data_IF_396813116919
#
_entry.id   IF_396813116919
#
_cell.length_a   1.000
_cell.length_b   1.000
_cell.length_c   1.000
_cell.angle_alpha   90.00
_cell.angle_beta   90.00
_cell.angle_gamma   90.00
#
_symmetry.space_group_name_H-M   'P 1'
#
loop_
_entity.id
_entity.type
_entity.pdbx_description
1 polymer ?
#
# COMPACT_ATOMS: atom_id res chain seq x y z
N UNK A 1 -15.52 -42.66 -14.61
CA UNK A 1 -16.70 -41.48 -14.85
C UNK A 1 -16.94 -40.87 -13.39
N UNK A 2 -16.84 -39.20 -13.68
CA UNK A 2 -17.13 -38.56 -14.72
C UNK A 2 -15.97 -37.19 -14.95
N UNK A 3 -15.67 -37.21 -15.99
CA UNK A 3 -14.75 -35.63 -16.68
C UNK A 3 -15.95 -34.83 -17.02
N UNK A 4 -16.58 -34.30 -15.71
CA UNK A 4 -17.11 -33.18 -16.35
C UNK A 4 -16.23 -31.49 -16.26
N UNK A 5 -14.70 -31.60 -16.20
CA UNK A 5 -14.53 -30.10 -15.73
C UNK A 5 -13.57 -29.76 -17.32
N UNK A 6 -14.16 -29.79 -18.34
CA UNK A 6 -14.12 -28.97 -19.64
C UNK A 6 -15.60 -28.82 -20.09
N UNK A 7 -15.41 -27.21 -19.92
CA UNK A 7 -16.17 -26.08 -20.81
C UNK A 7 -16.68 -25.31 -19.41
N UNK A 8 -15.48 -24.24 -18.99
CA UNK A 8 -15.74 -22.93 -18.80
C UNK A 8 -16.62 -22.00 -19.65
N UNK A 9 -17.65 -21.30 -19.56
CA UNK A 9 -18.26 -20.71 -20.53
C UNK A 9 -16.93 -19.15 -20.87
N UNK A 10 -16.24 -19.34 -21.79
CA UNK A 10 -15.77 -18.38 -22.51
C UNK A 10 -16.20 -17.02 -22.37
N UNK A 11 -17.37 -16.63 -22.26
CA UNK A 11 -18.35 -15.40 -22.21
C UNK A 11 -17.88 -14.83 -20.88
N UNK A 12 -18.06 -15.57 -19.66
CA UNK A 12 -17.93 -15.07 -18.26
C UNK A 12 -16.38 -14.34 -17.66
N UNK A 13 -15.23 -15.40 -18.69
CA UNK A 13 -13.75 -14.68 -18.47
C UNK A 13 -13.83 -13.43 -19.14
N UNK A 14 -14.39 -13.13 -20.65
CA UNK A 14 -14.10 -11.94 -21.26
C UNK A 14 -15.65 -10.77 -20.63
N UNK A 15 -16.71 -10.82 -19.57
CA UNK A 15 -16.97 -10.56 -19.13
C UNK A 15 -16.65 -9.41 -17.71
N UNK A 16 -15.88 -10.46 -17.32
CA UNK A 16 -14.52 -10.31 -15.75
C UNK A 16 -13.75 -9.08 -16.42
N UNK A 17 -13.15 -9.81 -17.33
CA UNK A 17 -11.95 -8.53 -18.07
C UNK A 17 -12.11 -7.37 -18.22
N UNK A 18 -13.02 -7.22 -19.31
CA UNK A 18 -13.97 -6.49 -19.17
C UNK A 18 -14.65 -5.60 -17.83
N UNK A 19 -14.80 -6.02 -16.98
CA UNK A 19 -15.25 -5.06 -15.89
C UNK A 19 -14.08 -4.45 -15.35
N UNK A 20 -12.75 -5.26 -15.34
CA UNK A 20 -11.60 -4.75 -14.34
C UNK A 20 -11.36 -3.56 -15.39
N UNK A 21 -11.00 -3.74 -16.62
CA UNK A 21 -10.66 -2.70 -17.63
C UNK A 21 -11.22 -1.57 -17.46
N UNK A 22 -12.77 -1.76 -17.78
CA UNK A 22 -13.47 -1.12 -16.95
C UNK A 22 -13.61 -0.06 -15.98
N UNK A 23 -13.46 -0.96 -14.63
CA UNK A 23 -13.19 -0.14 -13.36
C UNK A 23 -11.78 0.58 -13.59
N UNK A 24 -10.75 0.32 -13.76
CA UNK A 24 -9.46 0.43 -14.45
C UNK A 24 -9.57 1.89 -15.60
N UNK A 25 -10.19 1.85 -16.11
CA UNK A 25 -10.63 3.13 -17.06
C UNK A 25 -11.43 4.01 -16.52
N UNK A 26 -12.63 3.66 -15.45
CA UNK A 26 -13.18 4.91 -14.45
C UNK A 26 -12.35 5.67 -13.77
N UNK A 27 -11.52 4.73 -12.78
CA UNK A 27 -10.13 5.58 -11.83
C UNK A 27 -9.33 6.04 -13.09
N UNK A 28 -9.03 5.87 -14.14
CA UNK A 28 -8.02 7.00 -15.27
C UNK A 28 -9.34 8.05 -15.65
N UNK A 29 -10.42 7.69 -15.67
CA UNK A 29 -11.33 8.56 -16.44
C UNK A 29 -11.92 10.02 -15.28
N UNK A 30 -11.82 9.69 -13.56
CA UNK A 30 -11.69 10.56 -12.58
C UNK A 30 -10.55 11.37 -12.13
N UNK A 31 -9.03 10.98 -12.54
CA UNK A 31 -8.61 11.36 -12.72
C UNK A 31 -8.50 12.61 -13.65
N UNK A 32 -9.00 12.40 -14.82
CA UNK A 32 -9.28 13.63 -16.37
C UNK A 32 -10.00 14.41 -15.49
N UNK A 33 -11.01 14.40 -14.61
CA UNK A 33 -11.97 15.00 -14.19
C UNK A 33 -11.15 16.07 -12.81
N UNK A 34 -10.11 15.87 -13.02
CA UNK A 34 -8.90 16.90 -12.26
C UNK A 34 -8.51 18.19 -12.96
N UNK A 35 -8.00 19.35 -12.44
CA UNK A 35 -7.28 20.29 -13.18
C UNK A 35 -6.23 20.18 -14.00
N UNK A 36 -6.17 20.57 -15.14
CA UNK A 36 -4.80 20.48 -15.63
C UNK A 36 -3.59 19.98 -14.81
N UNK A 37 -3.18 20.73 -14.08
CA UNK A 37 -1.95 20.34 -12.46
C UNK A 37 -1.77 19.02 -12.25
N UNK A 38 -3.04 18.09 -12.19
CA UNK A 38 -3.00 16.77 -12.05
C UNK A 38 -2.59 15.46 -13.35
N UNK A 39 -2.90 16.50 -14.33
CA UNK A 39 -2.35 15.99 -15.35
C UNK A 39 -0.70 15.43 -15.70
N UNK A 40 -0.50 16.71 -15.39
CA UNK A 40 1.18 17.59 -15.65
C UNK A 40 1.83 16.67 -14.50
N UNK A 41 1.15 16.47 -13.33
CA UNK A 41 2.26 15.78 -12.06
C UNK A 41 1.53 14.58 -12.12
N UNK A 42 0.87 13.49 -13.18
CA UNK A 42 0.59 12.02 -13.29
C UNK A 42 1.99 11.38 -12.59
N UNK A 43 2.26 10.33 -12.09
CA UNK A 43 2.85 9.54 -12.58
C UNK A 43 2.76 7.77 -13.15
N UNK A 44 2.57 7.59 -14.49
CA UNK A 44 2.69 6.54 -15.23
C UNK A 44 3.30 5.55 -14.06
N UNK A 45 4.23 5.24 -13.94
CA UNK A 45 4.85 4.41 -12.94
C UNK A 45 3.93 4.04 -11.94
N UNK A 46 4.03 4.96 -11.02
CA UNK A 46 2.92 4.27 -9.18
C UNK A 46 1.46 3.84 -10.19
N UNK A 47 1.10 4.64 -11.27
CA UNK A 47 -0.21 4.33 -11.40
C UNK A 47 -0.34 2.59 -11.79
N UNK A 48 1.17 2.19 -13.11
CA UNK A 48 1.18 1.40 -14.01
C UNK A 48 1.34 0.03 -12.34
N UNK A 49 2.11 0.42 -11.75
CA UNK A 49 2.40 -0.58 -10.55
C UNK A 49 0.94 -1.02 -9.76
N UNK A 50 0.21 -0.46 -9.43
CA UNK A 50 -0.98 -0.41 -8.93
C UNK A 50 -2.09 -1.11 -9.82
N UNK A 51 -2.32 -0.60 -10.80
CA UNK A 51 -2.78 -1.56 -11.66
C UNK A 51 -2.46 -2.88 -12.33
N UNK A 52 -1.07 -3.00 -12.81
CA UNK A 52 -0.40 -3.94 -13.28
C UNK A 52 -0.32 -5.05 -12.10
N UNK A 53 -0.50 -4.70 -10.70
CA UNK A 53 -0.31 -5.33 -9.80
C UNK A 53 -1.42 -6.32 -9.53
N UNK A 54 -2.86 -5.70 -9.22
CA UNK A 54 -3.92 -5.82 -9.05
C UNK A 54 -4.42 -6.67 -10.66
N UNK A 55 -3.74 -6.40 -11.73
CA UNK A 55 -4.15 -7.41 -12.98
C UNK A 55 -3.99 -8.63 -12.76
N UNK A 56 -2.44 -8.46 -12.72
CA UNK A 56 -1.67 -10.15 -11.83
C UNK A 56 -2.14 -10.92 -11.46
N UNK A 57 -2.68 -10.23 -9.88
CA UNK A 57 -3.28 -10.84 -9.09
C UNK A 57 -4.11 -11.49 -8.91
N UNK A 58 -5.19 -10.53 -9.75
CA UNK A 58 -7.07 -10.98 -9.75
C UNK A 58 -6.63 -12.08 -11.02
N UNK A 59 -5.66 -11.72 -12.41
CA UNK A 59 -5.96 -12.36 -13.23
C UNK A 59 -5.29 -13.97 -13.03
N UNK A 60 -4.45 -14.03 -12.14
CA UNK A 60 -3.49 -15.58 -11.76
C UNK A 60 -4.58 -16.34 -10.93
N UNK A 61 -5.29 -15.87 -10.09
CA UNK A 61 -6.52 -16.09 -9.32
C UNK A 61 -7.89 -16.61 -9.51
N UNK A 62 -7.92 -15.76 -10.39
CA UNK A 62 -9.28 -16.19 -11.29
C UNK A 62 -9.20 -17.32 -12.30
N UNK A 63 -7.71 -17.59 -12.68
CA UNK A 63 -7.60 -18.69 -13.79
C UNK A 63 -7.31 -19.80 -12.99
N UNK A 64 -6.92 -19.89 -11.96
CA UNK A 64 -6.52 -20.74 -11.05
C UNK A 64 -7.65 -21.43 -10.20
N UNK A 65 -8.03 -20.38 -9.31
CA UNK A 65 -9.08 -21.04 -8.55
C UNK A 65 -10.92 -20.26 -8.90
N UNK A 66 -10.82 -19.50 -9.62
CA UNK A 66 -12.22 -19.06 -10.32
C UNK A 66 -12.48 -17.93 -8.85
N UNK A 67 -11.71 -17.28 -8.47
CA UNK A 67 -11.54 -16.31 -7.01
C UNK A 67 -12.47 -15.09 -7.53
N UNK A 68 -13.34 -14.43 -6.88
CA UNK A 68 -14.00 -13.19 -7.29
C UNK A 68 -13.14 -12.28 -7.20
N UNK A 69 -13.30 -11.20 -8.05
CA UNK A 69 -12.19 -10.15 -8.49
C UNK A 69 -12.15 -9.17 -7.72
N UNK A 70 -13.82 -8.97 -7.27
CA UNK A 70 -14.19 -7.28 -6.33
C UNK A 70 -13.61 -7.80 -5.02
N UNK A 71 -14.05 -8.45 -4.35
CA UNK A 71 -13.00 -8.73 -3.26
C UNK A 71 -11.41 -8.35 -2.98
N UNK A 72 -10.37 -8.93 -3.98
CA UNK A 72 -9.72 -8.67 -4.12
C UNK A 72 -8.98 -7.09 -4.70
N UNK A 73 -9.79 -6.93 -5.67
CA UNK A 73 -9.66 -4.84 -5.59
C UNK A 73 -10.05 -4.24 -4.41
N UNK A 74 -10.90 -4.60 -3.40
CA UNK A 74 -11.16 -4.07 -2.28
C UNK A 74 -10.19 -4.21 -1.17
N UNK A 75 -9.54 -5.53 -0.68
CA UNK A 75 -8.72 -5.34 -0.39
C UNK A 75 -7.33 -4.86 -0.67
N UNK A 76 -6.84 -4.96 -1.65
CA UNK A 76 -6.01 -4.18 -2.37
C UNK A 76 -5.55 -3.27 -2.86
N UNK A 77 -6.31 -2.22 -3.57
CA UNK A 77 -6.47 -1.15 -4.02
C UNK A 77 -5.34 -0.10 -2.91
N UNK A 78 -6.34 -0.12 -1.92
CA UNK A 78 -6.11 1.12 -0.80
C UNK A 78 -4.06 0.94 -0.64
N UNK A 79 -4.15 -0.38 0.20
CA UNK A 79 -2.99 -0.47 0.69
C UNK A 79 -1.28 -0.68 -0.55
N UNK A 80 -1.69 -0.81 -1.82
CA UNK A 80 -1.16 -0.95 -2.85
C UNK A 80 -0.81 1.32 -3.07
N UNK A 81 -1.76 1.33 -3.13
CA UNK A 81 -1.55 3.38 -3.55
C UNK A 81 -0.89 3.61 -2.51
N UNK A 82 -1.22 3.45 -1.41
CA UNK A 82 -0.20 3.82 0.19
C UNK A 82 0.97 3.49 0.08
N UNK A 83 1.01 2.44 -0.44
CA UNK A 83 2.57 1.40 -0.70
C UNK A 83 3.72 2.65 -1.66
N UNK A 84 3.10 2.78 -2.84
CA UNK A 84 3.52 4.00 -3.81
C UNK A 84 3.78 5.27 -3.09
N UNK A 85 3.02 5.75 -2.45
CA UNK A 85 2.81 7.06 -1.60
C UNK A 85 4.55 7.08 -0.63
N UNK A 86 4.42 6.04 0.27
CA UNK A 86 5.47 5.99 1.27
C UNK A 86 6.91 6.17 0.52
N UNK A 87 6.45 4.76 -0.19
CA UNK A 87 8.55 4.97 -0.87
C UNK A 87 8.14 6.00 -1.72
N UNK A 88 7.54 6.82 -2.13
CA UNK A 88 7.69 8.02 -3.21
C UNK A 88 8.22 9.31 -1.70
N UNK A 89 7.50 9.16 -0.69
CA UNK A 89 8.00 10.34 -0.11
C UNK A 89 9.01 9.94 0.57
N UNK A 90 9.45 8.35 0.85
CA UNK A 90 10.50 8.44 1.71
C UNK A 90 11.87 8.61 0.46
N UNK A 91 11.92 8.19 -0.40
CA UNK A 91 12.99 8.72 -1.84
C UNK A 91 13.07 10.21 -1.61
N UNK A 92 12.48 10.98 -1.37
CA UNK A 92 12.07 12.84 -1.42
C UNK A 92 13.70 12.88 0.17
N UNK A 93 12.78 12.31 0.77
CA UNK A 93 13.27 12.79 2.12
C UNK A 93 14.97 12.31 2.35
N UNK A 94 15.03 10.74 1.90
CA UNK A 94 16.31 10.39 1.88
C UNK A 94 17.24 11.30 0.81
N UNK A 95 16.67 11.91 -0.26
CA UNK A 95 18.03 12.32 -1.08
C UNK A 95 17.80 14.15 -1.00
N UNK A 96 17.52 14.71 0.55
CA UNK A 96 17.14 15.73 1.33
C UNK A 96 18.48 16.13 1.09
N UNK A 97 19.06 17.55 0.64
CA UNK A 97 20.39 17.98 0.82
C UNK A 97 20.38 19.38 1.46
N UNK A 98 18.67 20.54 1.06
CA UNK A 98 18.70 21.23 1.58
C UNK A 98 18.51 22.45 1.04
N UNK A 99 19.17 22.49 0.24
CA UNK A 99 19.13 23.93 -0.75
C UNK A 99 17.93 23.44 -2.46
N UNK A 100 17.75 22.26 -2.77
CA UNK A 100 17.24 22.20 -3.66
C UNK A 100 15.45 22.13 -4.29
N UNK A 101 14.94 22.18 -2.84
CA UNK A 101 13.48 21.62 -2.51
C UNK A 101 12.21 21.26 -3.20
N UNK A 102 11.55 22.90 -3.01
CA UNK A 102 10.60 23.78 -3.17
C UNK A 102 10.04 23.37 -4.67
N UNK A 103 10.72 23.56 -5.58
CA UNK A 103 9.60 23.29 -6.87
C UNK A 103 9.41 21.39 -6.64
N UNK A 104 10.48 20.53 -6.51
CA UNK A 104 10.30 19.62 -6.20
C UNK A 104 9.67 19.22 -5.12
N UNK A 105 8.90 19.25 -4.09
CA UNK A 105 7.82 19.44 -3.08
C UNK A 105 6.51 19.64 -3.70
N UNK A 106 6.61 20.73 -4.03
CA UNK A 106 5.15 21.07 -4.67
C UNK A 106 4.41 20.23 -6.08
N UNK A 107 6.08 19.39 -7.06
CA UNK A 107 5.65 18.42 -8.07
C UNK A 107 5.50 17.06 -7.03
N UNK A 108 6.50 17.25 -6.27
CA UNK A 108 6.01 15.63 -5.47
C UNK A 108 4.69 15.74 -4.68
N UNK A 109 3.79 16.77 -4.15
CA UNK A 109 2.55 16.78 -3.39
C UNK A 109 1.55 16.13 -3.93
N UNK A 110 1.52 16.52 -5.69
CA UNK A 110 0.61 15.93 -6.23
C UNK A 110 0.99 14.04 -6.37
N UNK A 111 2.39 13.65 -6.54
CA UNK A 111 2.56 12.40 -7.00
C UNK A 111 2.54 11.70 -5.36
N UNK A 112 2.32 12.31 -4.16
CA UNK A 112 2.22 11.96 -3.01
C UNK A 112 0.73 11.47 -2.82
N UNK A 113 -0.64 12.35 -3.21
CA UNK A 113 -1.85 12.00 -3.12
C UNK A 113 -2.29 10.73 -4.23
N UNK A 114 -1.74 11.34 -5.33
CA UNK A 114 -2.56 10.45 -6.35
C UNK A 114 -2.34 9.10 -6.56
N UNK A 115 -1.50 8.56 -5.96
CA UNK A 115 -1.80 6.52 -6.45
C UNK A 115 -2.52 6.63 -4.80
N UNK A 116 -2.20 7.00 -4.09
CA UNK A 116 -3.10 7.10 -2.91
C UNK A 116 -4.42 6.23 -3.37
N UNK A 117 -5.05 8.23 -4.21
CA UNK A 117 -6.60 8.62 -4.76
C UNK A 117 -6.86 7.15 -6.07
N UNK A 118 -5.89 7.12 -6.27
CA UNK A 118 -6.01 5.53 -7.35
C UNK A 118 -6.15 4.41 -6.77
N UNK A 119 -5.16 3.79 -5.59
CA UNK A 119 -5.66 2.80 -4.84
C UNK A 119 -7.03 2.40 -3.98
N UNK A 120 -7.50 3.63 -3.49
CA UNK A 120 -8.74 3.83 -3.16
C UNK A 120 -9.64 3.96 -3.93
N UNK A 121 -9.54 4.84 -5.17
CA UNK A 121 -10.66 4.77 -6.64
C UNK A 121 -10.67 2.82 -6.76
N UNK A 122 -9.63 2.47 -6.85
CA UNK A 122 -9.78 0.68 -7.50
C UNK A 122 -10.59 -0.14 -6.09
N UNK A 123 -10.25 0.17 -4.65
CA UNK A 123 -11.03 -0.42 -3.78
C UNK A 123 -12.40 -0.23 -3.43
N UNK A 124 -12.53 1.30 -3.69
CA UNK A 124 -13.89 1.44 -3.73
C UNK A 124 -14.65 1.15 -4.48
N UNK A 125 -13.93 0.91 -6.31
CA UNK A 125 -14.97 0.24 -7.43
C UNK A 125 -15.04 -1.37 -6.96
N UNK A 126 -14.20 -2.20 -6.29
CA UNK A 126 -14.41 -3.27 -5.95
C UNK A 126 -15.61 -2.90 -4.74
N UNK A 127 -15.20 -2.87 -3.92
CA UNK A 127 -16.36 -2.51 -3.09
C UNK A 127 -17.94 -2.19 -3.33
N UNK A 128 -18.09 -0.92 -4.69
CA UNK A 128 -19.50 -1.74 -5.50
C UNK A 128 -19.75 -2.11 -6.21
N UNK A 129 -18.60 -2.72 -6.89
CA UNK A 129 -18.71 -3.98 -7.76
C UNK A 129 -19.15 -5.70 -6.72
N UNK A 130 -18.46 -5.39 -5.42
CA UNK A 130 -19.62 -6.44 -4.74
C UNK A 130 -20.67 -6.43 -4.30
N UNK A 131 -21.10 -5.10 -4.10
CA UNK A 131 -22.75 -5.06 -3.68
C UNK A 131 -22.88 -5.89 -2.30
N UNK A 132 -24.25 -6.52 -2.60
CA UNK A 132 -24.43 -7.12 -0.79
C UNK A 132 -24.17 -8.76 -1.48
N UNK A 133 -23.79 -9.01 -2.37
CA UNK A 133 -23.36 -10.50 -2.53
C UNK A 133 -21.96 -11.17 -2.50
N UNK A 134 -21.81 -11.78 -0.81
CA UNK A 134 -20.69 -12.03 -0.77
C UNK A 134 -19.68 -13.16 -1.18
N UNK A 135 -19.35 -13.48 -2.52
CA UNK A 135 -19.11 -14.47 -3.01
C UNK A 135 -17.77 -15.05 -2.04
N UNK A 136 -17.79 -16.07 -1.39
CA UNK A 136 -16.79 -16.92 -0.91
C UNK A 136 -15.28 -17.03 -1.03
N UNK A 137 -14.24 -16.23 -0.73
CA UNK A 137 -13.30 -16.59 -1.35
C UNK A 137 -12.18 -17.95 -1.53
N UNK A 138 -12.42 -18.36 -2.13
CA UNK A 138 -11.75 -19.92 -2.43
C UNK A 138 -10.12 -20.37 -2.30
N UNK A 139 -10.29 -21.20 -1.23
CA UNK A 139 -8.71 -20.82 -0.94
C UNK A 139 -7.95 -21.66 -1.84
N UNK A 140 -6.65 -20.57 -1.80
CA UNK A 140 -5.85 -21.24 -3.10
C UNK A 140 -4.59 -22.25 -2.31
N UNK A 141 -3.44 -22.53 -3.75
CA UNK A 141 -2.51 -23.38 -3.18
C UNK A 141 -1.52 -22.23 -2.52
N UNK A 142 -0.93 -23.00 -1.81
CA UNK A 142 0.88 -21.85 -1.08
C UNK A 142 1.48 -21.59 -2.43
N UNK A 143 1.56 -22.62 -3.44
CA UNK A 143 2.62 -22.27 -4.61
C UNK A 143 2.24 -20.58 -5.39
N UNK A 144 0.93 -20.71 -5.06
CA UNK A 144 0.28 -19.53 -5.95
C UNK A 144 0.88 -18.06 -4.91
N UNK A 145 0.45 -18.14 -3.34
CA UNK A 145 0.78 -17.34 -2.68
C UNK A 145 2.47 -17.19 -2.72
N UNK A 146 3.35 -17.79 -2.93
CA UNK A 146 4.98 -17.67 -3.07
C UNK A 146 5.38 -17.34 -4.32
N UNK A 147 4.04 -17.51 -5.68
CA UNK A 147 4.60 -16.19 -6.55
C UNK A 147 4.28 -15.29 -6.67
N UNK A 148 2.69 -14.98 -6.02
CA UNK A 148 2.66 -13.31 -5.23
C UNK A 148 3.42 -12.53 -4.28
N UNK A 149 4.22 -13.61 -3.43
CA UNK A 149 5.04 -12.79 -2.68
C UNK A 149 6.28 -12.77 -3.81
N UNK A 150 6.92 -13.51 -4.09
CA UNK A 150 7.85 -13.29 -5.21
C UNK A 150 7.92 -11.70 -5.96
N UNK A 151 6.15 -12.12 -6.94
CA UNK A 151 5.89 -10.65 -7.39
C UNK A 151 5.99 -9.54 -6.91
N UNK A 152 5.22 -9.28 -5.51
CA UNK A 152 5.57 -8.10 -4.51
C UNK A 152 7.09 -7.58 -4.68
N UNK A 153 8.00 -9.09 -4.10
CA UNK A 153 9.43 -8.36 -3.75
C UNK A 153 9.74 -7.59 -5.30
N UNK A 154 9.57 -8.43 -6.51
CA UNK A 154 10.39 -7.67 -7.15
C UNK A 154 9.73 -6.22 -7.66
N UNK A 155 8.43 -6.09 -7.37
CA UNK A 155 7.79 -4.68 -7.57
C UNK A 155 8.15 -3.65 -7.01
N UNK A 156 8.75 -4.43 -5.45
CA UNK A 156 9.02 -2.94 -4.41
C UNK A 156 10.64 -3.04 -4.83
N UNK A 157 11.28 -4.04 -5.35
CA UNK A 157 12.80 -3.89 -5.74
C UNK A 157 13.03 -2.86 -7.08
N UNK A 158 11.75 -3.28 -8.12
CA UNK A 158 11.86 -2.37 -9.30
C UNK A 158 11.67 -1.07 -8.37
N UNK A 159 10.70 -0.80 -8.34
CA UNK A 159 10.41 0.44 -7.04
C UNK A 159 11.99 1.25 -6.25
N UNK A 160 12.51 0.85 -5.77
CA UNK A 160 13.49 1.05 -5.49
C UNK A 160 15.21 1.28 -6.55
N UNK A 161 14.74 0.51 -7.20
CA UNK A 161 16.34 0.63 -8.94
C UNK A 161 15.56 1.99 -9.21
N UNK A 162 14.26 2.18 -9.84
CA UNK A 162 14.12 3.49 -10.13
C UNK A 162 13.93 4.76 -9.51
N UNK A 163 13.72 4.90 -8.08
CA UNK A 163 14.22 6.04 -7.43
C UNK A 163 15.34 5.91 -7.08
N UNK A 164 15.98 5.51 -7.84
CA UNK A 164 17.92 5.19 -7.55
C UNK A 164 17.97 4.86 -5.86
N UNK A 165 17.37 4.55 -5.58
CA UNK A 165 17.93 4.60 -3.88
C UNK A 165 18.47 3.05 -3.36
N UNK A 166 19.28 3.01 -3.08
CA UNK A 166 19.88 1.46 -2.28
C UNK A 166 19.07 0.93 -0.45
N UNK A 167 18.87 -0.16 -1.03
CA UNK A 167 18.33 -0.21 0.44
C UNK A 167 19.03 -0.53 1.52
N UNK A 168 21.12 -0.95 1.40
CA UNK A 168 21.52 -0.63 2.03
C UNK A 168 21.55 0.50 3.03
N UNK A 169 21.66 0.73 4.67
CA UNK A 169 21.40 1.59 5.77
C UNK A 169 20.50 1.49 6.24
N UNK A 170 19.34 0.83 5.87
CA UNK A 170 18.04 0.70 6.73
C UNK A 170 17.40 -0.44 7.18
N UNK A 171 18.21 -1.26 7.31
CA UNK A 171 18.31 -3.20 7.90
C UNK A 171 17.29 -3.01 9.21
N UNK A 172 18.51 -1.87 10.20
CA UNK A 172 18.20 -1.48 11.48
C UNK A 172 17.00 -1.39 11.75
N UNK A 173 16.01 -0.06 10.89
CA UNK A 173 14.40 -0.05 10.99
C UNK A 173 13.59 -0.86 10.76
N UNK A 174 14.01 -1.46 9.61
CA UNK A 174 13.35 -3.07 9.00
C UNK A 174 13.43 -4.21 9.68
N UNK A 175 14.44 -4.15 10.58
CA UNK A 175 14.56 -5.38 11.34
C UNK A 175 13.57 -5.06 12.84
N UNK A 176 13.75 -4.10 13.29
CA UNK A 176 12.96 -3.47 14.50
C UNK A 176 11.46 -3.84 14.03
N UNK A 177 10.74 -2.90 12.76
CA UNK A 177 9.37 -2.87 12.19
C UNK A 177 8.94 -4.76 12.60
N UNK A 178 9.56 -5.50 11.39
CA UNK A 178 9.49 -6.79 11.55
C UNK A 178 9.88 -7.73 12.68
N UNK A 179 10.68 -7.17 14.10
CA UNK A 179 11.20 -8.03 14.68
C UNK A 179 9.50 -7.41 15.53
N UNK A 180 9.02 -6.30 15.75
CA UNK A 180 7.82 -5.74 16.67
C UNK A 180 6.02 -6.06 16.23
N UNK A 181 6.38 -6.49 14.90
CA UNK A 181 5.29 -7.26 14.26
C UNK A 181 5.28 -8.81 14.63
N UNK A 182 6.62 -9.56 14.52
CA UNK A 182 6.00 -10.51 15.09
C UNK A 182 5.95 -10.93 16.77
N UNK A 183 6.54 -9.66 17.30
CA UNK A 183 5.91 -9.75 19.05
C UNK A 183 4.67 -9.75 18.99
N UNK A 184 4.23 -8.42 18.64
CA UNK A 184 2.94 -8.72 18.65
C UNK A 184 1.62 -9.48 18.66
N UNK A 185 2.34 -9.98 17.11
CA UNK A 185 1.60 -10.97 16.61
C UNK A 185 1.50 -12.43 17.46
N UNK A 186 2.68 -12.83 18.14
CA UNK A 186 2.58 -13.92 19.74
C UNK A 186 1.92 -13.15 20.72
N UNK A 187 2.17 -12.18 21.09
CA UNK A 187 0.45 -11.44 22.28
C UNK A 187 -0.73 -12.01 21.44
N UNK A 188 -0.54 -11.97 20.52
CA UNK A 188 -2.54 -12.09 20.35
C UNK A 188 -2.99 -13.50 20.42
N UNK A 189 -4.34 -12.84 20.55
CA UNK A 189 -5.19 -14.41 20.88
C UNK A 189 -4.88 -15.81 19.46
N UNK A 190 -4.09 -16.52 20.72
CA UNK A 190 -3.99 -18.01 19.71
C UNK A 190 -4.81 -18.76 19.14
N UNK A 191 -6.33 -18.59 19.11
CA UNK A 191 -7.70 -18.75 18.70
C UNK A 191 -7.40 -18.69 16.84
N UNK A 192 -7.13 -17.37 16.94
CA UNK A 192 -7.55 -17.09 15.32
C UNK A 192 -5.72 -17.52 14.53
N UNK A 193 -6.21 -17.53 13.07
CA UNK A 193 -5.65 -18.21 12.36
C UNK A 193 -3.89 -17.25 11.97
N UNK A 194 -3.27 -17.67 12.32
CA UNK A 194 -1.68 -16.81 11.92
C UNK A 194 -1.37 -15.80 10.92
N UNK A 195 -2.34 -15.61 10.30
CA UNK A 195 -2.36 -15.00 9.11
C UNK A 195 -3.30 -13.75 9.63
N UNK A 196 -4.49 -13.81 10.18
CA UNK A 196 -4.90 -12.74 11.22
C UNK A 196 -4.49 -12.22 11.98
N UNK A 197 -3.78 -12.84 12.36
CA UNK A 197 -2.40 -12.13 14.16
C UNK A 197 -1.91 -11.28 13.56
N UNK A 198 -1.03 -11.71 12.05
CA UNK A 198 0.25 -10.67 11.89
C UNK A 198 -0.51 -9.71 11.06
N UNK A 199 -1.46 -9.86 10.45
CA UNK A 199 -2.23 -8.64 9.89
C UNK A 199 -3.12 -7.25 10.88
N UNK A 200 -3.51 -8.23 11.61
CA UNK A 200 -4.16 -6.82 12.97
C UNK A 200 -2.64 -6.35 13.60
N UNK A 201 -1.77 -7.62 14.36
CA UNK A 201 -0.49 -6.73 14.41
C UNK A 201 0.30 -5.60 13.63
N UNK A 202 0.19 -5.92 12.30
CA UNK A 202 0.79 -4.89 11.49
C UNK A 202 0.37 -3.58 11.55
N UNK A 203 -1.02 -3.41 11.32
CA UNK A 203 -2.17 -2.57 11.25
C UNK A 203 -1.57 -1.75 13.17
N UNK A 204 -1.29 -2.92 13.81
CA UNK A 204 -1.23 -1.82 15.27
C UNK A 204 0.00 -1.14 15.25
N UNK A 205 1.33 -2.08 14.65
CA UNK A 205 2.16 -1.54 14.48
C UNK A 205 2.81 -0.30 13.79
N UNK A 206 2.36 -0.12 12.63
CA UNK A 206 1.87 0.83 11.69
C UNK A 206 2.01 2.01 12.74
N UNK A 207 0.48 2.12 13.21
CA UNK A 207 0.00 3.26 14.02
C UNK A 207 0.47 3.74 15.31
N UNK A 208 1.49 2.65 15.99
CA UNK A 208 2.21 3.07 16.93
C UNK A 208 3.49 3.52 16.15
N UNK A 209 3.81 2.88 15.50
CA UNK A 209 5.28 3.38 14.86
C UNK A 209 5.16 5.24 14.17
N UNK A 210 3.39 5.40 13.78
CA UNK A 210 3.04 6.70 13.11
C UNK A 210 3.14 7.49 14.23
N UNK A 211 2.66 7.39 15.66
CA UNK A 211 3.08 8.06 16.38
C UNK A 211 4.02 8.65 17.59
N UNK A 212 4.57 7.26 17.09
CA UNK A 212 6.17 7.68 18.07
C UNK A 212 6.90 8.10 17.08
N UNK A 213 7.05 8.29 15.57
CA UNK A 213 7.54 9.35 14.56
C UNK A 213 7.06 10.51 14.81
N UNK A 214 5.69 11.07 14.91
CA UNK A 214 5.60 12.68 15.11
C UNK A 214 5.66 12.81 16.62
N UNK A 215 6.05 12.15 17.89
CA UNK A 215 6.78 12.96 18.91
C UNK A 215 7.92 12.89 19.02
N UNK A 216 9.15 12.15 17.66
CA UNK A 216 10.21 12.07 17.64
C UNK A 216 10.53 13.73 16.71
N UNK A 217 9.65 13.65 16.13
CA UNK A 217 10.17 14.51 15.22
C UNK A 217 9.16 15.96 15.70
N UNK A 218 8.14 16.08 17.30
CA UNK A 218 8.05 17.14 17.75
C UNK A 218 9.54 17.34 18.66
N UNK A 219 10.22 16.61 18.99
CA UNK A 219 11.27 16.70 20.01
C UNK A 219 12.27 17.31 19.31
N UNK A 220 12.75 16.67 17.49
CA UNK A 220 13.70 17.25 16.70
C UNK A 220 13.62 18.46 17.00
N UNK A 221 12.02 18.79 16.54
CA UNK A 221 11.85 20.49 16.17
C UNK A 221 12.31 21.17 17.60
N UNK A 222 11.70 20.79 18.57
CA UNK A 222 12.15 21.42 19.92
C UNK A 222 12.92 21.57 20.38
N UNK A 223 14.07 20.60 19.91
CA UNK A 223 15.77 20.71 20.73
C UNK A 223 16.05 21.65 19.78
N UNK A 224 15.65 21.74 17.78
CA UNK A 224 16.50 22.59 16.98
C UNK A 224 16.13 24.01 16.93
N UNK A 225 15.18 24.27 17.64
CA UNK A 225 14.24 25.10 16.98
C UNK A 225 14.11 25.11 15.34
N UNK A 226 13.88 24.01 15.39
CA UNK A 226 13.14 24.21 13.69
C UNK A 226 14.18 24.81 12.90
N UNK A 227 14.99 24.44 13.16
CA UNK A 227 16.38 24.85 12.33
C UNK A 227 17.05 23.54 11.69
N UNK A 228 17.17 22.63 12.32
CA UNK A 228 17.61 21.31 11.59
C UNK A 228 17.10 20.44 10.44
N UNK A 229 16.98 20.38 9.52
CA UNK A 229 16.09 20.58 8.21
C UNK A 229 16.90 19.10 8.02
N UNK A 230 17.98 18.38 8.06
CA UNK A 230 18.97 17.26 8.50
C UNK A 230 18.14 16.08 9.00
N UNK A 231 17.94 16.31 10.40
CA UNK A 231 17.44 15.87 11.39
C UNK A 231 15.99 15.73 11.28
N UNK A 232 15.17 16.61 10.34
CA UNK A 232 14.07 16.36 10.17
C UNK A 232 13.54 15.92 9.18
N UNK A 233 14.47 15.85 7.65
CA UNK A 233 14.76 14.93 6.58
C UNK A 233 14.74 13.58 6.96
N UNK A 234 15.64 13.00 8.02
CA UNK A 234 16.22 11.65 8.34
C UNK A 234 14.87 11.10 9.16
N UNK A 235 14.34 12.12 10.24
CA UNK A 235 13.30 11.46 10.67
C UNK A 235 11.92 11.02 10.46
N UNK A 236 11.66 12.06 8.94
CA UNK A 236 10.70 11.66 8.55
C UNK A 236 10.91 10.30 7.30
N UNK A 237 12.13 10.37 7.04
CA UNK A 237 13.06 9.02 6.15
C UNK A 237 12.49 7.53 7.06
N UNK A 238 12.53 7.78 8.53
CA UNK A 238 12.62 6.82 9.03
C UNK A 238 11.37 6.37 9.38
N UNK A 239 10.04 7.02 9.53
CA UNK A 239 8.38 6.90 9.70
C UNK A 239 8.07 6.18 8.16
N UNK A 240 8.77 7.08 7.16
CA UNK A 240 8.00 5.86 5.84
C UNK A 240 8.58 5.09 5.70
N UNK A 241 10.08 4.90 5.50
CA UNK A 241 10.49 3.72 5.27
C UNK A 241 9.89 2.22 6.33
N UNK A 242 9.68 2.92 7.53
CA UNK A 242 8.81 1.82 8.67
C UNK A 242 7.68 1.35 8.14
N UNK A 243 6.68 2.36 7.43
CA UNK A 243 5.37 1.80 7.26
C UNK A 243 5.48 1.29 5.77
N UNK A 244 6.13 2.04 5.27
CA UNK A 244 6.55 0.89 3.82
C UNK A 244 6.54 -0.52 4.44
N UNK A 245 7.38 -0.98 4.88
CA UNK A 245 7.64 -2.18 5.50
C UNK A 245 6.26 -2.79 6.17
N UNK A 246 5.62 -2.03 6.46
CA UNK A 246 4.93 -2.54 7.53
C UNK A 246 3.45 -2.95 6.23
N UNK A 247 3.29 -2.34 5.49
CA UNK A 247 2.66 -2.31 4.07
C UNK A 247 2.59 -3.66 3.22
N UNK A 248 4.26 -3.59 2.99
CA UNK A 248 4.51 -4.73 2.41
C UNK A 248 4.33 -6.37 3.21
N UNK A 249 4.18 -6.01 4.51
CA UNK A 249 3.63 -7.36 5.64
C UNK A 249 2.05 -7.59 5.34
N UNK A 250 1.63 -6.25 5.16
CA UNK A 250 0.11 -6.25 5.02
C UNK A 250 -0.51 -6.85 4.07
N UNK A 251 0.20 -6.24 2.67
CA UNK A 251 -0.28 -6.64 1.53
C UNK A 251 0.04 -8.58 1.68
N UNK A 252 1.48 -9.45 1.99
CA UNK A 252 1.55 -10.72 2.06
C UNK A 252 0.67 -11.07 3.10
N UNK A 253 -0.25 -10.44 3.97
CA UNK A 253 -1.07 -11.13 4.82
C UNK A 253 -2.26 -11.62 3.57
N UNK A 254 -2.50 -10.52 3.17
CA UNK A 254 -3.85 -10.01 2.26
C UNK A 254 -3.44 -11.59 1.11
N UNK A 255 -2.27 -11.23 0.57
CA UNK A 255 -1.79 -13.02 -0.45
C UNK A 255 -1.92 -14.31 0.33
N UNK A 256 -1.38 -14.59 1.66
CA UNK A 256 -1.45 -15.32 2.31
C UNK A 256 -2.84 -15.74 3.05
N UNK A 257 -3.41 -14.68 3.22
CA UNK A 257 -4.95 -15.40 3.70
C UNK A 257 -5.96 -15.50 2.85
N UNK A 258 -5.92 -16.09 1.29
CA UNK A 258 -6.33 -16.86 0.34
C UNK A 258 -5.63 -17.87 0.59
N UNK A 259 -4.48 -17.82 0.81
CA UNK A 259 -3.66 -19.52 0.41
C UNK A 259 -4.35 -20.46 1.77
N UNK A 260 -4.31 -19.45 2.79
CA UNK A 260 -4.86 -20.12 4.06
C UNK A 260 -5.85 -20.52 4.03
N UNK A 261 -7.37 -20.14 3.75
CA UNK A 261 -7.83 -19.77 3.90
C UNK A 261 -9.37 -19.04 4.45
N UNK A 262 -8.61 -18.14 5.32
CA UNK A 262 -9.00 -17.18 6.16
C UNK A 262 -9.15 -15.53 5.41
N UNK A 263 -9.56 -15.61 4.30
CA UNK A 263 -9.39 -14.16 3.76
C UNK A 263 -11.16 -13.67 4.17
N UNK A 264 -11.90 -14.91 4.11
CA UNK A 264 -12.93 -13.99 4.86
C UNK A 264 -13.31 -13.75 6.21
N UNK A 265 -11.90 -14.24 6.73
CA UNK A 265 -12.19 -13.80 8.62
C UNK A 265 -11.64 -12.97 8.86
N UNK A 266 -11.13 -11.84 8.08
CA UNK A 266 -10.39 -10.38 8.48
C UNK A 266 -10.98 -9.44 7.14
N UNK A 267 -11.40 -8.64 8.37
CA UNK A 267 -11.97 -7.41 8.03
C UNK A 267 -11.29 -6.41 7.42
N UNK A 268 -10.69 -6.87 5.80
CA UNK A 268 -9.78 -5.93 5.13
C UNK A 268 -10.33 -4.34 5.16
N UNK A 269 -11.76 -4.25 5.11
CA UNK A 269 -12.04 -3.21 5.35
C UNK A 269 -11.96 -1.95 6.01
N UNK A 270 -12.22 -2.79 7.34
CA UNK A 270 -11.75 -1.90 8.60
C UNK A 270 -10.14 -1.87 9.32
N UNK A 271 -9.68 -2.83 8.30
CA UNK A 271 -7.90 -3.15 8.08
C UNK A 271 -7.31 -1.48 7.58
N UNK A 272 -8.02 -1.62 6.17
CA UNK A 272 -7.92 -0.80 4.88
C UNK A 272 -8.20 1.02 5.30
N UNK A 273 -9.52 0.79 6.22
CA UNK A 273 -9.59 2.05 6.80
C UNK A 273 -8.75 2.91 7.97
N UNK A 274 -8.13 1.73 8.80
CA UNK A 274 -7.14 2.18 9.66
C UNK A 274 -5.96 2.35 9.33
N UNK A 275 -5.33 1.98 8.01
CA UNK A 275 -4.58 2.31 7.31
C UNK A 275 -4.28 3.75 6.87
N UNK A 276 -5.15 4.14 6.31
CA UNK A 276 -5.66 5.47 5.75
C UNK A 276 -5.95 6.57 6.75
N UNK A 277 -6.46 6.17 8.20
CA UNK A 277 -6.34 6.77 9.37
C UNK A 277 -5.15 7.33 9.34
N UNK A 278 -4.35 6.43 9.75
CA UNK A 278 -2.50 6.49 10.06
C UNK A 278 -1.45 7.03 8.77
N UNK A 279 -1.93 6.72 7.84
CA UNK A 279 -1.16 7.53 6.67
C UNK A 279 -1.60 9.38 6.87
N UNK A 280 -2.85 9.26 6.59
CA UNK A 280 -3.70 11.03 6.58
C UNK A 280 -2.95 11.74 7.83
N UNK A 281 -2.65 11.30 9.31
CA UNK A 281 -1.99 12.17 9.95
C UNK A 281 -0.71 12.28 9.65
N UNK A 282 0.08 10.84 9.52
CA UNK A 282 1.52 11.57 8.77
C UNK A 282 1.24 12.49 7.50
N UNK A 283 0.76 12.39 6.88
CA UNK A 283 0.85 12.77 5.26
C UNK A 283 0.54 14.38 5.75
N UNK A 284 -0.79 14.44 6.59
CA UNK A 284 -0.76 15.96 6.96
C UNK A 284 0.08 17.06 8.08
N UNK A 285 1.08 15.72 9.17
CA UNK A 285 2.47 16.64 9.66
C UNK A 285 3.42 17.04 8.54
N UNK A 286 3.49 15.88 7.70
CA UNK A 286 4.45 16.51 6.43
C UNK A 286 4.17 17.71 5.82
N UNK A 287 2.68 17.94 5.48
CA UNK A 287 2.42 19.04 4.88
C UNK A 287 2.22 20.10 6.22
N UNK A 288 1.62 19.97 7.33
CA UNK A 288 1.44 21.26 8.48
C UNK A 288 2.59 21.90 9.04
N UNK A 289 2.55 22.83 9.52
CA UNK A 289 3.22 23.93 10.36
C UNK A 289 3.58 23.58 11.38
N UNK A 290 4.85 22.76 12.21
CA UNK A 290 6.39 23.77 11.07
C UNK A 290 6.27 22.41 10.34
N UNK A 291 5.96 22.93 8.92
CA UNK A 291 5.94 21.63 7.83
C UNK A 291 7.39 21.77 7.61
N UNK A 292 7.50 21.11 6.40
CA UNK A 292 8.89 21.00 5.50
C UNK A 292 9.03 22.58 5.31
N UNK A 293 7.40 23.16 4.76
CA UNK A 293 7.45 25.00 4.59
C UNK A 293 8.03 25.66 5.65
N UNK A 294 8.45 25.52 6.91
CA UNK A 294 8.91 26.16 7.82
C UNK A 294 10.33 26.23 7.88
N UNK A 295 10.80 24.61 7.61
CA UNK A 295 11.97 24.62 7.71
C UNK A 295 13.04 25.29 6.16
N UNK A 296 11.86 25.75 5.21
CA UNK A 296 12.19 25.84 4.03
C UNK A 296 12.36 27.70 3.61
N UNK A 297 11.98 28.55 4.71
CA UNK A 297 12.02 30.21 4.92
C UNK A 297 13.42 30.47 5.48
#
# INVERSE_FOLDING_TARGET
MSKKFLLEDPALNWKTFLRVIGVCLAAYLFMNLGTQAIKDYSDPAAIAIIFVSILVICGVLRIHNQAPVAPIMYALGTPLGLLCVSLGVWAIFWSWDGDAGIELLGFNTTLILLPALMGGAVSGLGYLWMGSSTQQMPKSSWRVGIFFALFLLLTVTYIFVELGVSLLGWETEIALILGLIAIVSFVSSSADAWVKRVAHSTMFVVLIVAFLGIIDLAVIGANTGYANVSAYAGGMSKIYISISTGLVVYLLCIIWSIAAGAFDDIDFGKLNWHLIEAFSLIVLITISPPSIYHFMS
#
